data_IF_879345776527
#
_entry.id   IF_879345776527
#
_cell.length_a   1.000
_cell.length_b   1.000
_cell.length_c   1.000
_cell.angle_alpha   90.00
_cell.angle_beta   90.00
_cell.angle_gamma   90.00
#
_symmetry.space_group_name_H-M   'P 1'
#
loop_
_entity.id
_entity.type
_entity.pdbx_description
1 polymer ?
#
# COMPACT_ATOMS: atom_id res chain seq x y z
N UNK A 1 -26.04 -23.38 -22.32
CA UNK A 1 -25.06 -22.39 -21.32
C UNK A 1 -25.13 -21.30 -21.87
N UNK A 2 -25.66 -19.97 -21.26
CA UNK A 2 -25.38 -18.47 -21.72
C UNK A 2 -23.70 -18.80 -21.48
N UNK A 3 -23.00 -18.10 -22.46
CA UNK A 3 -21.44 -17.66 -22.31
C UNK A 3 -21.55 -16.85 -21.27
N UNK A 4 -20.61 -17.29 -20.00
CA UNK A 4 -20.82 -16.01 -19.10
C UNK A 4 -20.02 -14.58 -19.08
N UNK A 5 -19.16 -14.33 -20.07
CA UNK A 5 -18.42 -13.26 -20.82
C UNK A 5 -19.41 -13.17 -22.03
N UNK A 6 -20.07 -12.67 -22.32
CA UNK A 6 -20.57 -12.82 -23.29
C UNK A 6 -20.19 -12.23 -25.05
N UNK A 7 -18.78 -11.11 -25.24
CA UNK A 7 -18.19 -11.13 -25.78
C UNK A 7 -16.69 -11.08 -25.49
N UNK A 8 -15.44 -10.86 -26.83
CA UNK A 8 -14.28 -10.64 -25.93
C UNK A 8 -13.98 -9.43 -25.52
N UNK A 9 -14.71 -8.63 -25.66
CA UNK A 9 -14.21 -7.33 -24.62
C UNK A 9 -14.84 -7.34 -23.12
N UNK A 10 -15.23 -8.17 -22.65
CA UNK A 10 -15.64 -8.17 -21.53
C UNK A 10 -15.17 -9.67 -20.72
N UNK A 11 -14.15 -10.08 -21.86
CA UNK A 11 -13.66 -11.67 -21.64
C UNK A 11 -12.06 -11.07 -21.05
N UNK A 12 -11.72 -9.75 -21.89
CA UNK A 12 -10.87 -9.12 -22.11
C UNK A 12 -10.34 -8.32 -20.58
N UNK A 13 -11.35 -7.96 -20.44
CA UNK A 13 -11.58 -6.87 -19.26
C UNK A 13 -11.16 -7.28 -18.17
N UNK A 14 -11.86 -8.90 -18.01
CA UNK A 14 -12.00 -9.91 -16.92
C UNK A 14 -10.41 -10.75 -16.59
N UNK A 15 -10.11 -10.76 -17.76
CA UNK A 15 -8.90 -11.16 -17.78
C UNK A 15 -7.72 -10.60 -17.06
N UNK A 16 -7.87 -8.97 -17.97
CA UNK A 16 -6.88 -7.74 -17.23
C UNK A 16 -7.01 -7.47 -15.62
N UNK A 17 -8.33 -7.34 -15.29
CA UNK A 17 -8.45 -7.30 -13.92
C UNK A 17 -8.20 -8.53 -12.84
N UNK A 18 -7.59 -9.25 -13.24
CA UNK A 18 -6.73 -10.18 -12.08
C UNK A 18 -5.20 -9.43 -11.93
N UNK A 19 -5.10 -8.98 -12.52
CA UNK A 19 -3.76 -8.47 -12.91
C UNK A 19 -3.98 -6.65 -12.50
N UNK A 20 -4.17 -6.12 -11.14
CA UNK A 20 -4.86 -4.88 -11.07
C UNK A 20 -3.30 -3.95 -11.60
N UNK A 21 -2.37 -4.15 -11.10
CA UNK A 21 -0.82 -3.63 -11.51
C UNK A 21 -0.99 -3.39 -13.30
N UNK A 22 -1.07 -3.92 -13.93
CA UNK A 22 -1.59 -3.21 -15.24
C UNK A 22 -2.14 -2.15 -15.36
N UNK A 23 -2.91 -2.31 -14.54
CA UNK A 23 -4.35 -1.77 -14.92
C UNK A 23 -3.95 -0.20 -15.36
N UNK A 24 -2.75 0.66 -14.38
CA UNK A 24 -2.33 1.71 -14.52
C UNK A 24 -1.51 2.19 -15.87
N UNK A 25 -0.65 1.21 -15.65
CA UNK A 25 0.33 0.94 -16.71
C UNK A 25 -0.82 1.18 -18.58
N UNK A 26 -1.38 0.44 -18.75
CA UNK A 26 -2.72 0.63 -19.60
C UNK A 26 -3.86 1.46 -19.59
N UNK A 27 -3.99 2.15 -18.60
CA UNK A 27 -4.82 3.14 -18.51
C UNK A 27 -3.60 4.69 -19.17
N UNK A 28 -2.58 4.95 -18.75
CA UNK A 28 -1.19 5.64 -19.40
C UNK A 28 -1.08 5.18 -20.78
N UNK A 29 -1.55 4.25 -21.11
CA UNK A 29 -1.31 4.06 -22.98
C UNK A 29 0.28 3.22 -23.11
N UNK A 30 0.76 3.05 -21.70
CA UNK A 30 2.16 2.66 -21.74
C UNK A 30 2.89 1.55 -21.79
N UNK A 31 2.18 0.59 -22.33
CA UNK A 31 2.03 -0.96 -22.70
C UNK A 31 2.09 -1.29 -24.36
N UNK A 32 2.86 -2.69 -24.31
CA UNK A 32 2.85 -3.08 -25.62
C UNK A 32 1.94 -4.11 -25.60
N UNK A 33 1.06 -3.82 -26.06
CA UNK A 33 -0.18 -4.25 -26.37
C UNK A 33 -0.22 -5.51 -27.43
N UNK A 34 0.79 -5.60 -28.13
CA UNK A 34 1.07 -7.32 -28.75
C UNK A 34 1.22 -8.19 -28.25
N UNK A 35 2.59 -7.52 -27.31
CA UNK A 35 3.24 -8.51 -26.45
C UNK A 35 1.58 -8.99 -24.88
N UNK A 36 1.29 -7.79 -24.39
CA UNK A 36 -0.12 -7.99 -23.21
C UNK A 36 -1.07 -8.97 -24.00
N UNK A 37 -1.55 -8.76 -25.11
CA UNK A 37 -2.57 -9.95 -26.04
C UNK A 37 -2.00 -11.40 -25.98
N UNK A 38 -0.61 -11.52 -26.54
CA UNK A 38 0.06 -12.74 -26.68
C UNK A 38 0.32 -13.43 -25.35
N UNK A 39 0.25 -12.32 -23.90
CA UNK A 39 0.09 -13.28 -22.64
C UNK A 39 -1.65 -13.85 -22.30
N UNK A 40 -2.06 -12.72 -22.47
CA UNK A 40 -3.27 -12.96 -21.85
C UNK A 40 -4.39 -13.79 -22.92
N UNK A 41 -3.88 -14.61 -23.82
CA UNK A 41 -4.41 -14.78 -25.17
C UNK A 41 -5.33 -16.45 -24.33
N UNK A 42 -4.32 -16.97 -23.33
CA UNK A 42 -4.88 -18.60 -23.14
C UNK A 42 -5.73 -18.55 -22.35
N UNK A 43 -5.67 -17.11 -21.07
CA UNK A 43 -6.91 -16.84 -20.38
C UNK A 43 -7.91 -16.05 -20.82
N UNK A 44 -8.09 -15.51 -22.23
CA UNK A 44 -9.30 -15.48 -22.77
C UNK A 44 -10.37 -16.07 -23.93
N UNK A 45 -9.27 -16.99 -24.57
CA UNK A 45 -9.49 -18.33 -25.11
C UNK A 45 -10.16 -19.20 -24.05
N UNK A 46 -9.49 -19.81 -23.24
CA UNK A 46 -10.51 -20.45 -21.68
C UNK A 46 -11.66 -19.80 -21.04
N UNK A 47 -12.07 -18.64 -20.72
CA UNK A 47 -12.58 -17.78 -20.53
C UNK A 47 -14.34 -17.85 -21.96
N UNK A 48 -13.83 -18.25 -23.37
CA UNK A 48 -14.74 -17.83 -24.27
C UNK A 48 -14.79 -19.15 -25.01
N UNK A 49 -14.48 -20.01 -24.64
CA UNK A 49 -14.48 -21.30 -25.04
C UNK A 49 -14.14 -21.56 -26.42
N UNK A 50 -13.35 -21.15 -27.15
CA UNK A 50 -12.94 -20.60 -28.59
C UNK A 50 -11.62 -19.65 -28.80
N UNK A 51 -10.90 -20.17 -29.66
CA UNK A 51 -10.00 -19.77 -30.04
C UNK A 51 -9.82 -18.60 -30.63
N UNK A 52 -9.58 -17.51 -30.21
CA UNK A 52 -9.61 -16.21 -30.35
C UNK A 52 -8.53 -15.73 -31.11
N UNK A 53 -8.57 -14.99 -32.40
CA UNK A 53 -7.79 -13.89 -32.99
C UNK A 53 -6.85 -13.03 -31.95
N UNK A 54 -5.55 -13.07 -31.91
CA UNK A 54 -4.72 -12.65 -31.03
C UNK A 54 -5.03 -10.48 -31.53
N UNK A 55 -4.99 -10.69 -32.50
CA UNK A 55 -5.44 -9.18 -33.22
C UNK A 55 -6.77 -8.86 -32.25
N UNK A 56 -7.70 -9.56 -32.58
CA UNK A 56 -9.05 -9.00 -31.99
C UNK A 56 -9.11 -8.60 -30.42
N UNK A 57 -7.88 -9.73 -29.23
CA UNK A 57 -7.47 -9.29 -28.25
C UNK A 57 -6.86 -7.92 -28.14
N UNK A 58 -5.70 -7.43 -29.20
CA UNK A 58 -4.87 -6.56 -29.15
C UNK A 58 -5.79 -5.25 -29.37
N UNK A 59 -6.98 -5.30 -30.37
CA UNK A 59 -8.33 -4.06 -30.46
C UNK A 59 -8.54 -4.13 -28.87
N UNK A 60 -9.07 -5.14 -28.48
CA UNK A 60 -9.62 -5.04 -27.29
C UNK A 60 -9.50 -4.15 -26.23
N UNK A 61 -7.75 -4.73 -26.07
CA UNK A 61 -7.27 -3.78 -25.30
C UNK A 61 -7.20 -2.61 -25.27
N UNK A 62 -6.55 -2.09 -26.85
CA UNK A 62 -6.39 -0.61 -26.97
C UNK A 62 -7.51 0.34 -26.26
N UNK A 63 -9.31 -0.36 -26.84
CA UNK A 63 -10.39 0.16 -26.59
C UNK A 63 -10.36 0.28 -25.03
N UNK A 64 -9.94 -0.39 -24.41
CA UNK A 64 -9.88 -0.44 -22.94
C UNK A 64 -9.09 0.00 -22.16
N UNK A 65 -8.26 0.37 -22.81
CA UNK A 65 -7.42 1.29 -22.41
C UNK A 65 -7.65 3.02 -22.91
N UNK A 66 -8.73 3.12 -23.93
CA UNK A 66 -9.14 4.66 -23.67
C UNK A 66 -10.20 4.55 -22.81
N UNK A 67 -10.68 3.72 -22.58
CA UNK A 67 -12.08 3.61 -21.34
C UNK A 67 -11.53 3.85 -20.03
N UNK A 68 -10.30 3.47 -19.61
CA UNK A 68 -9.17 3.39 -18.55
C UNK A 68 -9.23 5.03 -18.03
N UNK A 69 -8.72 5.70 -19.45
CA UNK A 69 -8.11 7.16 -19.35
C UNK A 69 -8.54 7.67 -18.14
N UNK A 70 -9.87 8.05 -18.30
CA UNK A 70 -11.07 8.95 -17.39
C UNK A 70 -10.90 8.45 -15.83
N UNK A 71 -10.31 7.38 -15.81
CA UNK A 71 -10.91 6.83 -14.26
C UNK A 71 -9.61 6.76 -13.22
N UNK A 72 -8.69 6.17 -14.11
CA UNK A 72 -7.04 6.00 -12.80
C UNK A 72 -5.73 7.16 -13.56
N UNK A 73 -6.28 7.84 -12.34
CA UNK A 73 -5.65 9.25 -12.25
C UNK A 73 -4.33 9.06 -11.44
N UNK A 74 -2.95 8.73 -11.24
CA UNK A 74 -1.93 8.38 -9.89
C UNK A 74 -1.60 10.17 -9.46
N UNK A 75 -2.08 11.06 -10.24
CA UNK A 75 -2.08 12.54 -10.11
C UNK A 75 -2.23 12.98 -8.44
N UNK A 76 -3.72 12.67 -8.11
CA UNK A 76 -4.12 12.95 -7.40
C UNK A 76 -3.48 12.32 -5.81
N UNK A 77 -3.57 11.01 -5.94
CA UNK A 77 -2.58 10.32 -4.98
C UNK A 77 -0.90 10.44 -4.54
N UNK A 78 -0.29 11.33 -5.87
CA UNK A 78 0.82 11.85 -6.21
C UNK A 78 1.18 13.22 -5.39
N UNK A 79 -0.34 13.88 -5.42
CA UNK A 79 0.04 15.34 -5.01
C UNK A 79 -0.03 15.08 -3.37
N UNK A 80 -0.88 14.57 -3.33
CA UNK A 80 -1.40 13.65 -1.45
C UNK A 80 -0.27 13.33 -0.80
N UNK A 81 0.53 12.37 -1.73
CA UNK A 81 1.64 12.09 -1.10
C UNK A 81 2.99 13.24 -1.08
N UNK A 82 3.46 14.17 -2.23
CA UNK A 82 3.88 14.64 -2.14
C UNK A 82 3.95 16.38 -1.26
N UNK A 83 2.58 16.30 -0.50
CA UNK A 83 2.46 17.12 0.24
C UNK A 83 2.43 16.30 2.22
N UNK A 84 2.98 15.22 1.95
CA UNK A 84 3.43 14.84 3.35
C UNK A 84 4.17 14.71 4.09
N UNK A 85 4.58 14.16 5.20
CA UNK A 85 5.72 14.94 5.86
C UNK A 85 6.21 13.50 6.45
N UNK A 86 7.51 13.20 6.50
CA UNK A 86 8.02 11.55 7.30
C UNK A 86 8.84 12.27 8.41
N UNK A 87 8.71 11.29 9.54
CA UNK A 87 9.53 11.13 10.57
C UNK A 87 9.56 8.84 10.64
N UNK A 88 11.16 9.01 10.63
CA UNK A 88 11.75 7.59 10.93
C UNK A 88 12.01 7.59 12.58
N UNK A 89 10.73 7.07 13.30
CA UNK A 89 11.11 6.20 14.19
C UNK A 89 11.59 4.95 14.51
N UNK A 90 13.35 5.18 15.08
CA UNK A 90 13.56 3.91 15.20
C UNK A 90 13.86 3.35 16.26
N UNK A 91 13.83 1.89 16.31
CA UNK A 91 13.82 0.75 17.76
C UNK A 91 12.55 0.57 17.87
N UNK A 92 11.35 0.11 17.38
CA UNK A 92 10.20 -0.35 17.53
C UNK A 92 10.21 -1.97 18.03
N UNK A 93 9.50 -1.95 18.86
CA UNK A 93 8.36 -3.01 19.28
C UNK A 93 7.16 -3.53 19.31
N UNK A 94 6.74 -5.00 18.30
CA UNK A 94 5.51 -5.29 18.22
C UNK A 94 5.20 -6.09 18.98
N UNK A 95 4.13 -6.04 19.92
CA UNK A 95 3.81 -7.28 21.22
C UNK A 95 2.14 -6.96 20.64
N UNK A 96 2.34 -8.28 20.65
CA UNK A 96 0.37 -9.17 20.29
C UNK A 96 0.12 -9.69 21.85
N UNK A 97 -0.54 -9.21 22.14
CA UNK A 97 -1.38 -10.03 23.41
C UNK A 97 -2.88 -10.25 23.08
N UNK A 98 -3.46 -10.87 23.82
CA UNK A 98 -4.57 -11.42 24.07
C UNK A 98 -5.86 -10.04 24.46
N UNK A 99 -7.03 -9.64 24.04
CA UNK A 99 -7.28 -8.63 24.19
C UNK A 99 -7.75 -8.50 26.01
N UNK A 100 -8.44 -9.36 26.92
CA UNK A 100 -8.21 -9.89 28.08
C UNK A 100 -6.57 -8.93 29.06
N UNK A 101 -5.62 -9.56 28.11
CA UNK A 101 -4.45 -8.77 28.61
C UNK A 101 -4.13 -7.41 27.93
N UNK A 102 -4.45 -7.00 26.97
CA UNK A 102 -4.59 -5.66 26.80
C UNK A 102 -5.57 -4.39 27.77
N UNK A 103 -6.77 -5.40 28.36
CA UNK A 103 -7.51 -4.24 28.79
C UNK A 103 -7.08 -4.18 30.62
N UNK A 104 -6.09 -5.33 30.91
CA UNK A 104 -5.39 -4.89 32.45
C UNK A 104 -4.71 -4.06 32.55
N UNK A 105 -3.56 -3.69 31.10
CA UNK A 105 -2.54 -3.06 31.19
C UNK A 105 -3.22 -1.74 30.45
N UNK A 106 -3.93 -1.60 30.32
CA UNK A 106 -4.69 -0.22 29.45
C UNK A 106 -4.72 1.01 30.66
N UNK A 107 -4.60 1.36 31.53
CA UNK A 107 -4.44 2.04 32.60
C UNK A 107 -2.92 2.35 32.65
N UNK A 108 -2.30 1.70 32.81
CA UNK A 108 -0.66 1.39 32.73
C UNK A 108 -0.13 2.33 31.19
N UNK A 109 -1.00 1.63 30.09
CA UNK A 109 -0.62 2.61 29.13
C UNK A 109 -0.72 4.09 29.21
N UNK A 110 -2.08 4.21 29.52
CA UNK A 110 -2.53 5.81 29.14
C UNK A 110 -2.47 6.63 30.56
N UNK A 111 -1.56 6.30 31.39
CA UNK A 111 -0.16 6.82 32.27
C UNK A 111 0.93 7.18 31.58
N UNK A 112 1.09 6.24 30.28
CA UNK A 112 2.53 6.64 29.92
C UNK A 112 2.42 7.28 28.97
N UNK A 113 1.04 7.90 28.14
CA UNK A 113 0.63 8.31 27.14
C UNK A 113 0.70 9.51 27.37
N UNK A 114 1.18 9.80 29.13
CA UNK A 114 1.57 11.23 29.15
C UNK A 114 2.79 11.57 28.79
N UNK A 115 3.19 11.64 27.26
CA UNK A 115 4.38 12.19 26.75
C UNK A 115 4.13 12.47 25.08
N UNK A 116 5.46 12.79 24.61
CA UNK A 116 5.39 12.29 23.09
C UNK A 116 6.07 11.29 22.51
N UNK A 117 5.58 10.46 23.40
CA UNK A 117 5.73 9.14 23.28
C UNK A 117 5.43 7.76 21.85
N UNK A 118 5.30 7.43 21.36
CA UNK A 118 5.17 6.77 20.08
C UNK A 118 4.73 5.80 20.56
N UNK A 119 3.19 5.23 20.47
CA UNK A 119 2.71 3.95 20.76
C UNK A 119 1.43 4.37 19.63
N UNK A 120 0.88 2.90 19.43
CA UNK A 120 -0.16 2.61 18.35
C UNK A 120 -0.96 0.98 18.76
N UNK A 121 -1.99 1.22 18.83
CA UNK A 121 -2.43 -0.14 19.19
C UNK A 121 -3.56 -0.59 18.33
N UNK A 122 -3.33 -1.87 17.70
CA UNK A 122 -4.41 -2.13 16.88
C UNK A 122 -5.45 -3.68 17.38
N UNK A 123 -6.57 -3.01 17.77
CA UNK A 123 -7.10 -4.16 17.86
C UNK A 123 -7.29 -5.14 16.49
N UNK A 124 -7.48 -6.53 16.74
CA UNK A 124 -7.87 -7.63 15.99
C UNK A 124 -8.97 -8.14 16.86
N UNK A 125 -9.39 -9.30 16.22
CA UNK A 125 -10.88 -10.31 16.44
C UNK A 125 -10.48 -10.39 18.20
N UNK A 126 -9.76 -11.11 18.40
CA UNK A 126 -9.35 -11.73 19.84
C UNK A 126 -7.96 -11.02 20.59
N UNK A 127 -7.00 -10.49 19.51
CA UNK A 127 -6.19 -10.15 20.05
C UNK A 127 -6.09 -8.64 19.86
N UNK A 128 -5.03 -7.93 20.20
CA UNK A 128 -3.95 -6.75 20.06
C UNK A 128 -2.94 -6.58 19.90
N UNK A 129 -1.95 -5.38 18.95
CA UNK A 129 -0.96 -5.27 18.73
C UNK A 129 -0.59 -4.03 19.15
N UNK A 130 0.33 -4.01 20.00
CA UNK A 130 0.85 -2.73 20.08
C UNK A 130 2.11 -2.47 19.90
N UNK A 131 2.39 -1.13 18.84
CA UNK A 131 3.72 -0.94 18.25
C UNK A 131 3.93 0.46 19.10
N UNK A 132 5.36 -0.02 19.39
CA UNK A 132 5.48 1.15 20.71
C UNK A 132 7.15 1.11 20.38
N UNK A 133 7.22 2.34 20.71
CA UNK A 133 9.48 2.41 20.92
C UNK A 133 9.84 1.93 21.70
N UNK A 134 10.89 1.21 22.04
CA UNK A 134 11.54 0.31 22.70
C UNK A 134 11.28 0.79 24.35
N UNK A 135 12.07 1.73 24.72
CA UNK A 135 11.58 2.52 25.93
C UNK A 135 10.34 1.99 26.51
N UNK A 136 9.29 2.75 26.05
CA UNK A 136 7.69 2.28 26.69
C UNK A 136 7.94 0.81 26.92
N UNK A 137 8.27 -0.01 25.59
CA UNK A 137 8.50 -1.62 25.99
C UNK A 137 8.77 -2.08 27.25
N UNK A 138 10.15 -1.50 27.54
CA UNK A 138 10.71 -1.35 28.46
C UNK A 138 10.14 -1.08 30.00
N UNK A 139 9.09 -0.50 29.88
CA UNK A 139 8.58 0.55 31.17
C UNK A 139 6.94 -0.47 31.40
N UNK A 140 6.74 -1.07 30.51
CA UNK A 140 5.33 -2.17 30.34
C UNK A 140 6.10 -3.75 30.57
N UNK A 141 7.43 -3.85 30.12
CA UNK A 141 7.62 -5.13 30.33
C UNK A 141 7.49 -5.98 30.91
N UNK A 142 7.07 -6.00 32.79
CA UNK A 142 6.68 -6.28 33.59
C UNK A 142 4.92 -7.10 33.41
N UNK A 143 4.50 -6.05 32.65
CA UNK A 143 2.74 -6.47 32.43
C UNK A 143 2.25 -7.12 31.58
N UNK A 144 3.45 -7.44 30.19
CA UNK A 144 3.34 -8.26 29.48
C UNK A 144 3.85 -9.63 29.59
N UNK A 145 2.77 -10.49 30.18
CA UNK A 145 3.46 -11.87 31.56
C UNK A 145 2.79 -13.02 30.21
N UNK A 146 1.86 -12.94 29.01
CA UNK A 146 1.05 -13.79 28.66
C UNK A 146 1.32 -12.99 26.69
N UNK A 147 2.48 -13.04 26.51
CA UNK A 147 2.10 -12.75 25.04
C UNK A 147 2.50 -13.68 24.00
N UNK A 148 1.24 -13.36 22.72
CA UNK A 148 1.27 -14.27 21.58
C UNK A 148 2.59 -14.21 20.69
N UNK A 149 3.09 -12.79 20.89
CA UNK A 149 4.28 -12.89 19.69
C UNK A 149 4.98 -11.45 20.29
N UNK A 150 6.31 -11.41 19.99
CA UNK A 150 6.69 -9.96 19.95
C UNK A 150 8.36 -9.97 18.86
N UNK A 151 7.81 -9.23 18.40
CA UNK A 151 8.65 -8.67 17.22
C UNK A 151 9.85 -7.36 17.56
N UNK A 152 10.46 -7.26 17.83
CA UNK A 152 11.72 -6.45 17.76
C UNK A 152 12.58 -6.10 16.80
N UNK A 153 13.61 -5.35 16.65
CA UNK A 153 14.49 -4.87 15.98
C UNK A 153 13.95 -4.12 14.76
N UNK A 154 12.65 -3.68 14.75
CA UNK A 154 11.73 -2.87 14.04
C UNK A 154 12.01 -1.10 13.32
N UNK A 155 11.44 -0.44 12.60
CA UNK A 155 11.16 0.94 12.48
C UNK A 155 10.45 1.34 12.06
N UNK A 156 9.57 2.33 12.67
CA UNK A 156 8.07 3.05 12.15
C UNK A 156 8.85 4.03 10.79
N UNK A 157 7.89 3.93 10.35
CA UNK A 157 8.09 5.75 9.06
C UNK A 157 6.64 5.85 9.57
N UNK A 158 6.71 6.85 9.73
CA UNK A 158 5.17 8.03 9.97
C UNK A 158 5.20 8.61 8.98
N UNK A 159 4.04 8.94 8.34
CA UNK A 159 3.80 9.52 7.04
C UNK A 159 2.84 10.64 7.86
N UNK A 160 2.42 11.72 7.53
CA UNK A 160 1.63 12.52 7.79
C UNK A 160 1.19 13.07 6.67
N UNK A 161 0.03 13.04 6.33
CA UNK A 161 -0.51 13.56 4.79
C UNK A 161 -1.19 14.72 4.98
N UNK A 162 -1.75 15.55 3.94
CA UNK A 162 -3.07 16.36 3.80
C UNK A 162 -4.29 15.73 3.92
N UNK A 163 -5.19 15.93 4.71
CA UNK A 163 -6.54 15.80 4.95
C UNK A 163 -7.03 14.49 3.35
N UNK A 164 -7.03 15.05 1.99
CA UNK A 164 -7.40 14.40 1.30
C UNK A 164 -6.81 13.20 1.21
N UNK A 165 -6.20 12.54 1.73
CA UNK A 165 -5.79 11.04 1.63
C UNK A 165 -7.31 10.44 2.69
N UNK A 166 -8.20 11.07 3.02
CA UNK A 166 -8.85 10.46 3.28
C UNK A 166 -9.77 9.85 2.25
N UNK A 167 -9.71 10.48 1.62
CA UNK A 167 -10.58 10.59 0.22
C UNK A 167 -10.00 10.07 -1.27
N UNK A 168 -8.80 10.20 -0.98
CA UNK A 168 -8.04 9.56 -2.45
C UNK A 168 -7.72 8.31 -2.48
N UNK A 169 -7.99 7.60 -3.72
CA UNK A 169 -7.41 6.01 -3.75
C UNK A 169 -6.29 6.18 -4.43
N UNK A 170 -5.39 5.15 -3.76
CA UNK A 170 -4.04 5.09 -4.78
C UNK A 170 -3.06 5.15 -3.94
N UNK A 171 -3.08 6.14 -2.74
CA UNK A 171 -1.96 6.59 -2.05
C UNK A 171 -1.09 5.87 -1.28
N UNK A 172 -1.82 4.37 -0.67
CA UNK A 172 -1.07 3.40 -0.45
C UNK A 172 -0.65 2.38 -1.04
N UNK A 173 -1.20 2.85 -2.38
CA UNK A 173 -0.39 1.94 -3.27
C UNK A 173 0.79 2.51 -3.79
N UNK A 174 1.02 3.49 -3.87
CA UNK A 174 1.81 4.04 -4.65
C UNK A 174 2.98 4.00 -3.21
N UNK A 175 2.98 3.93 -1.98
CA UNK A 175 3.70 3.67 -0.99
C UNK A 175 4.26 2.38 -0.99
N UNK A 176 3.38 1.27 -0.93
CA UNK A 176 3.60 -0.23 -0.99
C UNK A 176 4.04 -0.36 -2.25
N UNK A 177 4.34 0.20 -3.50
CA UNK A 177 4.82 0.06 -4.65
C UNK A 177 6.18 0.94 -4.75
N UNK A 178 6.75 1.79 -3.97
CA UNK A 178 7.89 2.22 -3.62
C UNK A 178 8.63 1.01 -3.09
N UNK A 179 8.49 0.95 -1.70
CA UNK A 179 8.57 -0.17 -0.89
C UNK A 179 8.86 -1.56 -1.30
N UNK A 180 8.15 -2.31 -1.92
CA UNK A 180 7.94 -3.38 -3.01
C UNK A 180 9.36 -3.37 -4.22
N UNK A 181 9.41 -2.10 -4.80
CA UNK A 181 10.26 -2.29 -6.29
C UNK A 181 11.76 -1.92 -5.29
N UNK A 182 11.94 -1.73 -4.10
CA UNK A 182 13.45 -1.40 -3.35
C UNK A 182 13.53 -2.83 -2.88
N UNK A 183 12.59 -4.22 -2.26
CA UNK A 183 12.65 -5.33 -1.89
C UNK A 183 12.70 -4.86 -0.28
N UNK A 184 11.85 -4.10 -0.15
CA UNK A 184 11.78 -3.58 1.52
C UNK A 184 10.23 -4.15 1.97
N UNK A 185 10.16 -5.32 2.98
CA UNK A 185 8.81 -5.91 3.44
C UNK A 185 8.75 -5.07 4.53
N UNK A 186 6.97 -4.77 4.32
CA UNK A 186 6.11 -4.39 5.44
C UNK A 186 5.82 -5.37 6.71
N UNK A 187 6.34 -5.00 7.66
CA UNK A 187 5.80 -5.90 8.92
C UNK A 187 4.65 -5.49 8.91
N UNK A 188 4.36 -4.20 9.08
CA UNK A 188 2.74 -4.03 9.17
C UNK A 188 2.03 -2.47 8.25
N UNK A 189 0.90 -2.55 8.18
CA UNK A 189 0.88 -0.75 8.13
C UNK A 189 -0.58 -0.23 8.64
N UNK A 190 -0.30 0.90 9.08
CA UNK A 190 -2.06 1.36 9.36
C UNK A 190 -1.84 2.58 8.81
N UNK A 191 -3.30 2.52 8.23
CA UNK A 191 -4.16 4.18 8.12
C UNK A 191 -4.92 4.34 8.92
N UNK A 192 -4.51 5.51 9.48
CA UNK A 192 -5.57 6.71 10.37
C UNK A 192 -5.60 7.51 10.16
N UNK A 193 -7.01 8.56 9.70
CA UNK A 193 -6.71 9.95 9.40
C UNK A 193 -6.04 10.06 8.65
N UNK A 194 -5.02 11.15 9.00
CA UNK A 194 -4.44 11.72 8.07
C UNK A 194 -2.94 10.67 8.21
N UNK A 195 -2.72 9.79 8.94
CA UNK A 195 -1.59 9.50 9.83
C UNK A 195 -1.10 8.22 8.62
N UNK A 196 -0.36 7.60 8.10
CA UNK A 196 0.20 6.32 7.71
C UNK A 196 1.50 6.23 8.33
N UNK A 197 1.56 4.58 9.15
CA UNK A 197 2.45 4.48 9.72
C UNK A 197 2.85 3.20 9.24
N UNK A 198 4.12 2.92 8.85
CA UNK A 198 4.57 1.64 8.21
C UNK A 198 5.86 0.93 9.03
N UNK A 199 5.72 -0.07 9.62
CA UNK A 199 6.53 -0.97 10.35
C UNK A 199 7.63 -1.91 9.26
N UNK A 200 9.29 -1.58 8.89
CA UNK A 200 9.66 -2.53 8.61
C UNK A 200 10.67 -3.02 9.38
N UNK A 201 11.81 -3.97 8.93
CA UNK A 201 12.58 -4.43 9.83
C UNK A 201 13.73 -3.02 10.29
N UNK A 202 14.32 -3.23 10.65
CA UNK A 202 15.01 -1.96 11.46
C UNK A 202 16.57 -1.76 10.17
N UNK A 203 16.84 -2.78 9.35
CA UNK A 203 17.90 -2.69 8.75
C UNK A 203 17.70 -2.01 7.91
N UNK A 204 16.41 -1.66 6.90
CA UNK A 204 15.75 -1.07 6.09
C UNK A 204 15.17 0.10 6.15
N UNK A 205 15.49 0.48 7.40
CA UNK A 205 14.30 1.53 8.04
C UNK A 205 14.89 2.98 7.42
N UNK A 206 16.33 3.33 7.33
CA UNK A 206 16.88 4.54 6.87
C UNK A 206 16.37 4.71 5.39
N UNK A 207 16.59 3.24 4.43
CA UNK A 207 16.21 2.88 3.35
C UNK A 207 14.99 3.65 2.67
N UNK A 208 13.80 2.71 3.47
CA UNK A 208 12.75 2.78 3.36
C UNK A 208 12.27 4.18 3.55
N UNK A 209 13.03 5.11 4.77
CA UNK A 209 12.16 6.67 4.56
C UNK A 209 12.75 7.28 3.41
N UNK A 210 14.11 6.77 3.47
CA UNK A 210 14.67 7.36 2.11
C UNK A 210 13.89 7.42 0.44
N UNK A 211 13.77 6.04 0.35
CA UNK A 211 13.06 6.02 -1.09
C UNK A 211 11.74 6.77 -1.21
N UNK A 212 11.16 7.42 -0.11
CA UNK A 212 9.72 7.80 0.08
C UNK A 212 9.74 9.23 0.16
N UNK A 213 10.86 9.26 0.85
CA UNK A 213 11.22 11.22 1.10
C UNK A 213 11.87 11.33 -0.54
N UNK A 214 12.84 10.83 -1.18
CA UNK A 214 13.20 10.89 -2.19
C UNK A 214 11.89 11.37 -3.67
N UNK A 215 10.87 10.60 -3.04
CA UNK A 215 9.69 10.71 -4.03
C UNK A 215 9.37 12.07 -3.95
N UNK A 216 8.99 12.05 -2.47
CA UNK A 216 8.28 13.55 -1.86
C UNK A 216 8.86 15.10 -2.53
N UNK A 217 10.04 14.68 -2.16
CA UNK A 217 10.97 15.85 -2.75
C UNK A 217 11.15 16.17 -4.29
N UNK A 218 11.31 14.74 -4.81
CA UNK A 218 11.15 15.06 -6.31
C UNK A 218 9.72 15.84 -6.83
N UNK A 219 8.10 15.68 -6.58
CA UNK A 219 7.13 16.15 -6.98
C UNK A 219 7.11 17.42 -6.12
N UNK A 220 7.93 17.60 -4.94
CA UNK A 220 8.14 19.37 -4.28
C UNK A 220 8.57 20.14 -4.92
N UNK A 221 9.86 19.74 -5.44
CA UNK A 221 10.79 20.60 -6.81
C UNK A 221 10.36 21.09 -8.29
N UNK A 222 9.16 20.58 -8.35
CA UNK A 222 8.88 20.62 -9.70
C UNK A 222 7.99 21.72 -9.91
N UNK A 223 8.53 22.94 -9.31
CA UNK A 223 7.82 24.32 -10.02
C UNK A 223 8.28 24.48 -11.69
N UNK A 224 7.63 23.49 -12.12
CA UNK A 224 7.27 23.81 -13.72
C UNK A 224 6.08 22.33 -13.89
N UNK A 225 4.94 23.00 -14.01
CA UNK A 225 3.81 22.25 -13.84
C UNK A 225 3.24 21.37 -15.65
N UNK A 226 4.63 21.12 -16.31
CA UNK A 226 4.64 20.56 -17.60
C UNK A 226 5.67 19.43 -17.54
N UNK A 227 6.31 18.68 -16.50
CA UNK A 227 7.38 17.91 -16.34
C UNK A 227 6.42 16.14 -16.14
N UNK A 228 5.40 15.96 -16.32
CA UNK A 228 4.48 14.60 -15.83
C UNK A 228 4.81 14.28 -17.47
N UNK A 229 5.79 13.38 -17.64
CA UNK A 229 5.53 12.59 -18.49
C UNK A 229 4.75 11.17 -18.84
N UNK A 230 4.16 11.09 -17.06
CA UNK A 230 3.58 9.90 -17.03
C UNK A 230 2.13 10.90 -15.80
#
# INVERSE_FOLDING_TARGET
>A
MRRKYGNISNAVKSVVRKYPYIIPCLSMGIINYSKLASQIKGDVDTLLDVDVNIDSIKMSLIRYSRELETYYNLRDSINVLSGSSLQLISDVVLVTVELSTLLNVFDKILSILSGRRFIQITQGRNTATLVMEYNVYEDLTDEFKDVISIMDNKAAILIVSPEDIIYTPGVIYLISCLLYVNKINITQIISSYIDTIIIVDRAHGSKACEVIDEFIKWYRGGSNGDRTIL
#
